data_IF_058647211509
#
_entry.id   IF_058647211509
#
_cell.length_a   1.000
_cell.length_b   1.000
_cell.length_c   1.000
_cell.angle_alpha   90.00
_cell.angle_beta   90.00
_cell.angle_gamma   90.00
#
_symmetry.space_group_name_H-M   'P 1'
#
loop_
_entity.id
_entity.type
_entity.pdbx_description
1 polymer ?
#
# COMPACT_ATOMS: atom_id res chain seq x y z
N UNK A 1 -71.34 -61.78 2.39
CA UNK A 1 -70.94 -61.67 0.79
C UNK A 1 -70.21 -60.39 0.61
N UNK A 2 -68.86 -60.17 -0.03
CA UNK A 2 -68.60 -59.57 -0.84
C UNK A 2 -68.48 -57.65 -0.73
N UNK A 3 -67.70 -56.84 -0.63
CA UNK A 3 -66.51 -56.51 -0.80
C UNK A 3 -65.64 -55.31 -0.19
N UNK A 4 -64.93 -54.94 0.41
CA UNK A 4 -63.59 -54.21 0.12
C UNK A 4 -63.90 -52.50 -0.43
N UNK A 5 -63.41 -51.66 0.34
CA UNK A 5 -62.90 -50.76 -0.43
C UNK A 5 -62.03 -50.13 0.50
N UNK A 6 -60.97 -49.86 0.62
CA UNK A 6 -59.77 -48.87 1.48
C UNK A 6 -59.38 -47.64 0.94
N UNK A 7 -59.69 -46.40 1.75
CA UNK A 7 -59.03 -45.09 1.11
C UNK A 7 -58.02 -45.14 2.89
N UNK A 8 -56.14 -44.81 2.43
CA UNK A 8 -55.64 -44.01 3.17
C UNK A 8 -55.44 -42.99 3.02
N UNK A 9 -56.01 -42.14 3.83
CA UNK A 9 -55.06 -40.88 3.84
C UNK A 9 -54.40 -40.60 4.78
N UNK A 10 -52.99 -39.81 3.60
CA UNK A 10 -51.89 -39.08 4.54
C UNK A 10 -51.93 -37.76 5.12
N UNK A 11 -51.66 -37.81 6.15
CA UNK A 11 -51.71 -36.37 6.93
C UNK A 11 -50.64 -35.79 6.06
N UNK A 12 -50.84 -34.58 5.24
CA UNK A 12 -49.83 -33.23 4.89
C UNK A 12 -49.93 -32.21 5.75
N UNK A 13 -49.06 -32.38 6.89
CA UNK A 13 -48.61 -31.16 7.83
C UNK A 13 -48.26 -30.25 6.55
N UNK A 14 -48.73 -29.38 6.16
CA UNK A 14 -48.08 -28.04 5.52
C UNK A 14 -47.60 -27.16 6.50
N UNK A 15 -46.11 -27.83 6.35
CA UNK A 15 -45.11 -27.18 6.57
C UNK A 15 -44.67 -25.89 5.72
N UNK A 16 -45.74 -24.87 6.04
CA UNK A 16 -45.28 -23.43 5.11
C UNK A 16 -43.86 -23.36 4.91
N UNK A 17 -42.71 -23.99 3.96
CA UNK A 17 -41.63 -23.40 3.36
C UNK A 17 -41.82 -22.19 2.37
N UNK A 18 -41.05 -21.43 2.97
CA UNK A 18 -40.31 -20.28 1.81
C UNK A 18 -40.88 -19.38 1.70
N UNK A 19 -41.24 -18.32 2.36
CA UNK A 19 -41.77 -16.72 2.17
C UNK A 19 -40.19 -16.62 1.19
N UNK A 20 -40.29 -16.30 0.20
CA UNK A 20 -39.17 -15.42 -0.63
C UNK A 20 -39.49 -14.19 -0.30
N UNK A 21 -39.30 -13.39 0.80
CA UNK A 21 -39.78 -12.13 0.55
C UNK A 21 -38.49 -11.57 0.20
N UNK A 22 -39.08 -10.56 -1.23
CA UNK A 22 -37.90 -9.84 -2.40
C UNK A 22 -37.34 -8.88 -1.75
N UNK A 23 -36.05 -9.06 -0.81
CA UNK A 23 -35.26 -8.04 -0.58
C UNK A 23 -35.48 -6.90 -1.32
N UNK A 24 -36.02 -5.32 -1.77
CA UNK A 24 -35.90 -4.94 -2.42
C UNK A 24 -34.26 -4.20 -2.54
N UNK A 25 -33.79 -4.65 -2.86
CA UNK A 25 -32.13 -4.53 -3.00
C UNK A 25 -32.45 -3.04 -3.95
N UNK A 26 -32.30 -1.74 -3.56
CA UNK A 26 -31.79 -0.61 -4.25
C UNK A 26 -29.93 -0.56 -5.18
N UNK A 27 -29.67 -1.40 -4.66
CA UNK A 27 -27.94 -1.94 -5.20
C UNK A 27 -27.93 -2.78 -6.14
N UNK A 28 -26.82 -1.93 -7.29
CA UNK A 28 -26.59 -3.42 -8.23
C UNK A 28 -25.24 -4.41 -7.58
N UNK A 29 -26.00 -5.41 -8.10
CA UNK A 29 -24.93 -6.74 -7.34
C UNK A 29 -23.52 -6.96 -7.05
N UNK A 30 -22.97 -5.27 -8.01
CA UNK A 30 -21.15 -5.25 -7.71
C UNK A 30 -21.18 -4.05 -6.48
N UNK A 31 -22.55 -3.60 -6.01
CA UNK A 31 -22.12 -2.57 -4.36
C UNK A 31 -22.73 -3.64 -3.47
N UNK A 32 -23.37 -4.89 -3.19
CA UNK A 32 -23.71 -5.55 -2.41
C UNK A 32 -23.25 -5.84 -1.43
N UNK A 33 -21.82 -5.49 -1.16
CA UNK A 33 -20.87 -5.87 -0.14
C UNK A 33 -19.95 -4.58 -0.13
N UNK A 34 -20.07 -3.28 -0.54
CA UNK A 34 -19.40 -2.16 -0.84
C UNK A 34 -19.59 -1.76 0.52
N UNK A 35 -20.65 -1.76 1.79
CA UNK A 35 -20.94 -1.49 2.97
C UNK A 35 -22.13 -2.39 3.55
N UNK A 36 -21.56 -2.67 4.86
CA UNK A 36 -22.47 -3.41 6.05
C UNK A 36 -23.95 -3.81 5.63
N UNK A 37 -24.61 -1.98 5.63
CA UNK A 37 -25.66 -1.64 5.42
C UNK A 37 -26.21 -2.30 3.80
N UNK A 38 -26.03 -2.11 2.76
CA UNK A 38 -25.91 -2.67 1.44
C UNK A 38 -26.05 -4.20 1.86
N UNK A 39 -25.18 -4.57 2.30
CA UNK A 39 -24.94 -6.14 2.17
C UNK A 39 -26.48 -6.64 3.29
N UNK A 40 -26.75 -6.17 4.30
CA UNK A 40 -27.82 -6.35 5.33
C UNK A 40 -29.58 -6.21 4.40
N UNK A 41 -29.78 -4.86 3.72
CA UNK A 41 -30.41 -4.90 3.30
C UNK A 41 -30.73 -5.49 1.58
N UNK A 42 -29.74 -6.46 1.19
CA UNK A 42 -30.07 -7.05 -0.24
C UNK A 42 -29.45 -8.33 0.60
N UNK A 43 -29.55 -8.74 1.37
CA UNK A 43 -29.70 -10.07 1.98
C UNK A 43 -28.58 -10.84 1.66
N UNK A 44 -27.04 -10.20 1.86
CA UNK A 44 -25.94 -11.09 1.50
C UNK A 44 -25.26 -11.01 2.20
N UNK A 45 -25.48 -10.42 3.48
CA UNK A 45 -24.49 -10.43 4.70
C UNK A 45 -23.86 -11.39 5.29
N UNK A 46 -23.87 -12.47 5.14
CA UNK A 46 -23.55 -13.92 5.69
C UNK A 46 -22.31 -14.00 4.30
N UNK A 47 -22.43 -13.83 2.92
CA UNK A 47 -22.15 -14.32 1.44
C UNK A 47 -20.52 -13.06 1.10
N UNK A 48 -21.32 -11.85 1.98
CA UNK A 48 -20.00 -10.86 1.77
C UNK A 48 -19.01 -11.10 3.08
N UNK A 49 -19.86 -11.24 4.08
CA UNK A 49 -18.60 -11.56 5.41
C UNK A 49 -18.02 -12.85 5.10
N UNK A 50 -18.48 -14.07 4.39
CA UNK A 50 -17.85 -15.11 4.06
C UNK A 50 -16.64 -14.60 3.20
N UNK A 51 -17.36 -14.00 2.08
CA UNK A 51 -16.08 -13.64 0.87
C UNK A 51 -15.02 -12.46 1.73
N UNK A 52 -15.44 -11.53 2.57
CA UNK A 52 -14.25 -10.56 3.06
C UNK A 52 -13.38 -11.79 4.04
N UNK A 53 -13.61 -12.63 4.85
CA UNK A 53 -12.93 -13.74 5.87
C UNK A 53 -12.06 -14.27 4.69
N UNK A 54 -12.66 -14.96 3.55
CA UNK A 54 -11.87 -15.68 2.53
C UNK A 54 -10.71 -15.05 1.89
N UNK A 55 -11.18 -13.67 1.66
CA UNK A 55 -10.35 -12.43 1.12
C UNK A 55 -9.08 -11.96 1.79
N UNK A 56 -9.62 -11.96 3.04
CA UNK A 56 -8.63 -11.68 4.22
C UNK A 56 -7.09 -12.80 4.09
N UNK A 57 -7.96 -14.45 4.39
CA UNK A 57 -7.07 -15.43 4.62
C UNK A 57 -6.52 -16.01 3.17
N UNK A 58 -6.87 -15.21 1.77
CA UNK A 58 -6.27 -15.09 1.12
C UNK A 58 -5.44 -14.00 0.10
N UNK A 59 -5.44 -12.93 0.94
CA UNK A 59 -4.68 -11.91 0.65
C UNK A 59 -3.29 -12.73 1.35
N UNK A 60 -2.31 -12.75 0.51
CA UNK A 60 -1.03 -12.61 1.07
C UNK A 60 0.05 -11.75 1.19
N UNK A 61 0.88 -11.74 2.40
CA UNK A 61 1.25 -10.76 2.70
C UNK A 61 1.82 -9.64 1.71
N UNK A 62 2.04 -8.63 1.63
CA UNK A 62 1.94 -7.98 0.96
C UNK A 62 3.49 -7.65 0.33
N UNK A 63 4.09 -7.31 -1.18
CA UNK A 63 5.21 -7.41 -1.48
C UNK A 63 5.70 -5.93 -0.51
N UNK A 64 6.57 -6.16 0.41
CA UNK A 64 7.57 -4.76 0.28
C UNK A 64 8.27 -3.72 -0.59
N UNK A 65 8.98 -2.67 -0.61
CA UNK A 65 9.19 -2.68 -1.52
C UNK A 65 10.01 -1.19 -0.93
N UNK A 66 11.30 -1.55 -0.01
CA UNK A 66 12.02 -0.30 0.60
C UNK A 66 12.98 0.29 -0.40
N UNK A 67 12.98 1.54 -0.09
CA UNK A 67 14.25 2.50 -0.93
C UNK A 67 15.02 2.93 0.08
N UNK A 68 16.37 2.77 -0.24
CA UNK A 68 16.99 3.59 0.30
C UNK A 68 17.76 4.57 -0.57
N UNK A 69 17.51 6.07 -0.17
CA UNK A 69 17.91 7.14 -1.54
C UNK A 69 18.23 8.39 -0.58
N UNK A 70 19.14 9.21 -1.83
CA UNK A 70 19.34 10.73 -1.11
C UNK A 70 18.36 11.76 -2.01
N UNK A 71 17.87 12.34 -1.43
CA UNK A 71 17.25 13.60 -2.28
C UNK A 71 17.53 14.05 -3.39
N UNK A 72 18.75 14.72 -3.41
CA UNK A 72 19.62 15.05 -4.78
C UNK A 72 20.20 14.12 -5.71
N UNK A 73 20.55 12.64 -4.96
CA UNK A 73 20.84 11.92 -6.21
C UNK A 73 20.08 11.55 -7.71
N UNK A 74 20.59 11.76 -9.01
CA UNK A 74 19.19 12.00 -9.60
C UNK A 74 18.78 10.13 -10.21
N UNK A 75 19.48 9.02 -10.47
CA UNK A 75 19.28 7.88 -10.06
C UNK A 75 18.03 7.47 -9.08
N UNK A 76 18.19 7.75 -8.09
CA UNK A 76 16.78 7.65 -7.13
C UNK A 76 15.60 8.62 -7.13
N UNK A 77 15.59 10.13 -7.90
CA UNK A 77 14.82 10.47 -8.03
C UNK A 77 13.85 10.60 -9.04
N UNK A 78 14.59 9.59 -10.50
CA UNK A 78 14.50 8.90 -11.37
C UNK A 78 13.41 7.33 -10.86
N UNK A 79 14.25 7.01 -9.97
CA UNK A 79 13.55 5.53 -9.76
C UNK A 79 12.02 5.88 -8.75
N UNK A 80 11.95 6.78 -7.99
CA UNK A 80 10.89 7.13 -7.28
C UNK A 80 9.80 7.52 -8.18
N UNK A 81 10.42 8.18 -9.19
CA UNK A 81 9.41 9.20 -9.63
C UNK A 81 8.30 8.47 -10.42
N UNK A 82 9.75 7.52 -11.33
CA UNK A 82 9.70 7.15 -13.14
C UNK A 82 8.80 5.46 -12.51
N UNK A 83 9.07 4.93 -11.55
CA UNK A 83 9.01 3.58 -11.16
C UNK A 83 8.04 3.24 -10.16
N UNK A 84 8.94 3.22 -9.08
CA UNK A 84 8.39 3.69 -7.10
C UNK A 84 6.88 4.03 -7.64
N UNK A 85 6.65 5.18 -7.54
CA UNK A 85 5.22 6.15 -7.11
C UNK A 85 3.89 5.29 -7.92
N UNK A 86 4.45 5.33 -9.63
CA UNK A 86 3.30 4.89 -10.40
C UNK A 86 3.24 3.56 -9.77
N UNK A 87 4.03 2.65 -9.79
CA UNK A 87 4.08 0.98 -9.46
C UNK A 87 2.80 1.56 -7.90
N UNK A 88 3.26 1.95 -6.86
CA UNK A 88 2.87 1.69 -6.08
C UNK A 88 0.96 2.41 -6.12
N UNK A 89 0.77 3.40 -6.95
CA UNK A 89 -0.89 3.86 -6.97
C UNK A 89 -1.34 2.73 -7.78
N UNK A 90 -0.88 2.06 -8.45
CA UNK A 90 -1.40 0.56 -9.30
C UNK A 90 -1.73 -0.69 -8.42
N UNK A 91 -0.53 -0.70 -7.40
CA UNK A 91 -0.63 -1.72 -6.91
C UNK A 91 -0.68 -2.04 -4.95
N UNK A 92 -1.38 -0.45 -4.78
CA UNK A 92 -1.12 -0.62 -3.50
C UNK A 92 -1.83 -1.33 -2.37
N UNK A 93 -2.58 -1.94 -3.22
CA UNK A 93 -3.44 -2.64 -2.01
C UNK A 93 -2.80 -4.45 -2.22
N UNK A 94 -1.86 -5.11 -2.77
CA UNK A 94 -0.79 -5.82 -2.54
C UNK A 94 1.02 -5.56 -2.39
N UNK A 95 1.22 -4.33 -1.97
CA UNK A 95 2.35 -3.55 -2.16
C UNK A 95 2.62 -2.65 -0.90
N UNK A 96 3.34 -2.73 0.00
CA UNK A 96 4.04 -1.76 0.59
C UNK A 96 5.17 -0.83 0.32
N UNK A 97 5.79 -0.09 1.03
CA UNK A 97 6.80 0.91 0.51
C UNK A 97 7.10 1.43 1.61
N UNK A 98 8.64 1.52 2.09
CA UNK A 98 9.83 2.18 2.85
C UNK A 98 10.35 2.65 2.08
N UNK A 99 10.90 4.04 2.58
CA UNK A 99 11.55 4.84 2.23
C UNK A 99 12.37 5.51 3.43
N UNK A 100 13.76 5.14 3.10
CA UNK A 100 15.50 5.45 3.94
C UNK A 100 16.10 6.54 3.85
N UNK A 101 15.23 8.02 3.38
CA UNK A 101 16.40 8.88 2.96
C UNK A 101 17.32 8.90 3.60
N UNK A 102 18.59 8.78 3.34
CA UNK A 102 20.07 8.70 4.01
C UNK A 102 21.07 8.56 3.02
N UNK A 103 20.92 7.50 2.67
CA UNK A 103 21.60 7.00 0.97
C UNK A 103 23.37 6.67 1.64
N UNK A 104 24.00 7.60 1.41
CA UNK A 104 25.71 7.85 1.05
C UNK A 104 25.92 9.03 2.38
N UNK A 105 24.69 9.03 3.15
CA UNK A 105 25.34 10.05 3.96
C UNK A 105 26.36 9.37 4.86
N UNK A 106 26.84 10.39 5.53
CA UNK A 106 27.92 10.00 6.72
C UNK A 106 27.23 10.43 8.08
N UNK A 107 27.10 9.95 9.10
CA UNK A 107 26.82 10.83 10.36
C UNK A 107 27.97 10.34 11.33
N UNK A 108 27.93 11.46 12.26
CA UNK A 108 29.37 11.91 13.00
C UNK A 108 28.45 12.20 14.40
N UNK A 109 28.76 11.79 15.46
CA UNK A 109 28.39 11.89 16.94
C UNK A 109 28.83 13.11 17.59
N UNK A 110 28.46 13.94 17.66
CA UNK A 110 28.87 15.88 17.99
C UNK A 110 28.31 16.08 19.28
N UNK A 111 28.27 15.65 20.54
CA UNK A 111 27.95 15.59 21.87
C UNK A 111 26.30 14.78 22.08
N UNK A 112 25.58 15.28 22.41
CA UNK A 112 24.23 14.66 22.19
C UNK A 112 23.37 14.67 21.03
N UNK A 113 23.71 15.38 19.91
CA UNK A 113 23.55 15.13 18.40
C UNK A 113 24.29 14.51 17.54
N UNK A 114 23.75 14.01 16.16
CA UNK A 114 24.33 13.78 15.52
C UNK A 114 24.38 14.87 13.86
N UNK A 115 25.69 15.07 13.44
CA UNK A 115 25.52 15.63 11.93
C UNK A 115 26.03 15.26 10.96
N UNK A 116 24.96 15.49 9.85
CA UNK A 116 25.05 14.45 8.78
C UNK A 116 25.53 15.36 7.78
N UNK A 117 26.62 14.27 6.71
CA UNK A 117 27.63 15.13 5.82
C UNK A 117 26.96 14.16 4.53
N UNK A 118 26.61 14.98 3.31
CA UNK A 118 25.86 14.27 2.11
C UNK A 118 26.69 14.55 0.91
N UNK A 119 26.63 13.63 0.16
CA UNK A 119 27.80 13.62 -1.02
C UNK A 119 27.35 14.89 -1.89
N UNK A 120 25.81 15.39 -1.68
CA UNK A 120 25.59 16.27 -3.11
C UNK A 120 25.51 17.56 -2.05
N UNK A 121 25.86 17.85 -0.87
CA UNK A 121 26.18 19.22 0.30
C UNK A 121 25.11 19.58 1.18
N UNK A 122 24.85 20.44 1.70
CA UNK A 122 23.69 20.71 2.88
C UNK A 122 22.64 20.74 2.57
N UNK A 123 22.30 20.77 1.09
CA UNK A 123 21.10 21.26 0.65
C UNK A 123 20.77 19.37 0.17
N UNK A 124 21.30 18.16 0.15
CA UNK A 124 20.92 16.79 -0.10
C UNK A 124 20.90 16.85 1.82
N UNK A 125 21.84 17.28 2.55
CA UNK A 125 21.06 16.89 4.19
C UNK A 125 19.85 17.25 4.35
N UNK A 126 19.65 18.70 4.21
CA UNK A 126 18.05 19.31 4.03
C UNK A 126 17.14 18.40 3.44
N UNK A 127 17.08 18.19 2.55
CA UNK A 127 16.30 17.16 1.76
C UNK A 127 15.87 16.00 2.24
N UNK A 128 16.95 15.93 2.63
CA UNK A 128 16.63 14.12 3.47
C UNK A 128 15.77 14.56 4.65
N UNK A 129 16.21 15.41 5.49
CA UNK A 129 15.80 15.96 6.38
C UNK A 129 14.31 16.54 6.77
N UNK A 130 13.47 16.78 5.44
CA UNK A 130 12.66 17.07 5.54
C UNK A 130 11.65 16.34 4.58
N UNK A 131 11.95 15.33 4.14
CA UNK A 131 11.63 13.85 3.85
C UNK A 131 11.13 12.70 4.67
N UNK A 132 12.50 12.80 5.80
CA UNK A 132 12.39 12.17 6.97
C UNK A 132 11.04 12.62 8.02
N UNK A 133 11.14 14.01 7.91
CA UNK A 133 10.13 14.76 9.11
C UNK A 133 8.60 15.03 8.76
N UNK A 134 8.47 14.32 6.98
CA UNK A 134 7.37 14.50 6.67
C UNK A 134 6.74 13.02 6.91
N UNK A 135 7.47 11.90 6.74
CA UNK A 135 6.93 10.60 6.98
C UNK A 135 7.15 10.53 8.32
N UNK A 136 7.32 11.08 9.23
CA UNK A 136 7.07 11.00 10.74
C UNK A 136 5.45 11.84 10.90
N UNK A 137 5.16 12.57 10.32
CA UNK A 137 4.09 13.99 10.36
C UNK A 137 2.95 13.74 9.72
N UNK A 138 2.85 12.91 8.97
CA UNK A 138 1.76 12.31 7.96
C UNK A 138 1.73 11.21 7.11
N UNK A 139 0.73 10.80 6.79
CA UNK A 139 0.57 9.61 6.34
C UNK A 139 0.18 10.00 4.77
N UNK A 140 0.53 11.46 4.23
CA UNK A 140 0.41 11.45 3.05
C UNK A 140 2.09 12.07 2.65
N UNK A 141 2.47 11.36 3.30
CA UNK A 141 4.30 11.67 2.92
C UNK A 141 5.07 11.27 1.59
N UNK A 142 4.52 10.23 1.14
CA UNK A 142 5.35 9.52 0.24
C UNK A 142 4.44 10.42 -1.48
N UNK A 143 3.48 10.91 -1.10
CA UNK A 143 2.54 11.74 -2.28
C UNK A 143 3.37 13.39 -2.38
N UNK A 144 3.74 13.58 -1.16
CA UNK A 144 4.46 14.12 -0.82
C UNK A 144 6.13 14.69 -1.13
N UNK A 145 6.64 13.46 -1.19
CA UNK A 145 7.80 13.21 -1.62
C UNK A 145 8.50 13.02 -3.28
N UNK A 146 6.91 12.23 -3.99
CA UNK A 146 7.17 12.03 -4.68
C UNK A 146 6.71 13.73 -5.85
N UNK A 147 5.96 14.53 -5.01
CA UNK A 147 6.48 15.75 -5.88
C UNK A 147 7.38 16.50 -5.35
N UNK A 148 7.86 16.28 -4.31
CA UNK A 148 9.54 17.19 -4.24
C UNK A 148 10.37 16.67 -5.27
N UNK A 149 10.40 14.91 -5.14
CA UNK A 149 11.18 14.70 -6.36
C UNK A 149 11.17 14.80 -7.78
N UNK A 150 9.86 14.51 -7.89
CA UNK A 150 9.72 15.26 -9.68
C UNK A 150 10.06 16.54 -9.96
N UNK A 151 9.85 17.51 -8.74
CA UNK A 151 10.19 19.35 -8.99
C UNK A 151 11.49 19.18 -9.64
N UNK A 152 11.54 20.27 -10.55
CA UNK A 152 13.16 20.76 -11.02
C UNK A 152 14.14 21.09 -9.49
N UNK A 153 13.57 21.28 -8.55
CA UNK A 153 14.38 22.00 -7.31
C UNK A 153 13.31 21.22 -5.88
N UNK A 154 14.22 20.50 -4.94
CA UNK A 154 13.18 19.55 -4.40
C UNK A 154 13.06 20.34 -3.24
N UNK A 155 14.45 21.19 -2.42
CA UNK A 155 13.58 21.64 -1.99
C UNK A 155 12.76 22.88 -1.74
N UNK A 156 12.95 23.73 -2.76
CA UNK A 156 11.38 24.83 -3.01
C UNK A 156 10.64 24.48 -3.06
N UNK A 157 10.42 23.62 -3.75
CA UNK A 157 8.88 22.40 -4.15
C UNK A 157 8.33 22.07 -2.78
N UNK A 158 9.27 21.60 -1.83
CA UNK A 158 8.82 21.20 -0.47
C UNK A 158 7.68 21.35 -0.13
N UNK A 159 7.63 22.68 0.67
CA UNK A 159 6.22 23.70 1.15
C UNK A 159 5.21 23.36 0.02
N UNK A 160 4.90 24.28 -0.92
CA UNK A 160 4.20 23.69 -2.21
C UNK A 160 3.79 22.56 -1.96
N UNK A 161 4.44 21.11 -2.13
CA UNK A 161 4.09 19.99 -2.54
C UNK A 161 3.34 19.40 -0.71
N UNK A 162 3.62 19.97 0.34
CA UNK A 162 2.95 19.44 1.43
C UNK A 162 1.94 20.29 1.50
N UNK A 163 1.38 21.77 0.87
CA UNK A 163 0.30 22.41 0.84
C UNK A 163 -0.46 21.58 -0.13
N UNK A 164 -0.42 21.07 -0.78
CA UNK A 164 -1.20 20.74 -2.49
C UNK A 164 -1.65 19.50 -1.70
N UNK A 165 -0.95 18.44 -0.89
CA UNK A 165 -1.65 16.61 -0.24
C UNK A 165 -2.17 17.01 0.93
N UNK A 166 -1.13 17.63 1.73
CA UNK A 166 -1.43 18.23 3.10
C UNK A 166 -1.55 19.16 3.51
N UNK A 167 -2.90 19.98 3.29
CA UNK A 167 -3.24 21.54 3.48
C UNK A 167 -3.43 21.93 5.02
N UNK A 168 -3.71 21.33 6.09
CA UNK A 168 -3.49 21.29 7.19
C UNK A 168 -2.29 20.64 7.92
N UNK A 169 -1.45 20.67 7.19
CA UNK A 169 0.07 20.72 7.84
C UNK A 169 0.95 21.76 7.69
N UNK A 170 1.20 22.62 9.02
CA UNK A 170 1.68 23.51 8.57
C UNK A 170 3.37 23.51 8.56
N UNK A 171 3.96 24.11 7.34
CA UNK A 171 4.99 24.17 7.13
C UNK A 171 6.40 24.37 7.86
N UNK A 172 5.57 25.26 9.14
CA UNK A 172 6.59 25.58 10.23
C UNK A 172 6.71 24.55 11.03
N UNK A 173 5.43 23.67 11.33
CA UNK A 173 5.76 22.86 12.11
C UNK A 173 6.65 21.54 11.32
N UNK A 174 6.66 21.58 10.35
CA UNK A 174 7.44 20.76 9.54
C UNK A 174 9.23 21.22 9.32
N UNK A 175 9.65 22.26 9.54
CA UNK A 175 10.95 23.40 9.84
C UNK A 175 11.45 23.01 11.25
N UNK A 176 10.47 22.82 12.04
CA UNK A 176 10.07 23.00 13.78
C UNK A 176 11.07 21.25 13.84
N UNK A 177 10.50 20.05 13.32
CA UNK A 177 11.05 18.77 12.96
C UNK A 177 12.79 19.18 12.60
N UNK A 178 12.30 19.66 11.32
CA UNK A 178 13.63 19.34 10.39
C UNK A 178 14.57 20.34 11.19
N UNK A 179 14.53 21.56 11.81
CA UNK A 179 15.73 22.06 12.98
C UNK A 179 15.82 21.68 14.08
N UNK A 180 14.97 20.68 14.62
CA UNK A 180 15.12 20.01 16.50
C UNK A 180 15.26 18.86 16.66
N UNK A 181 15.01 18.43 17.41
CA UNK A 181 15.95 16.87 18.14
C UNK A 181 14.92 15.94 17.58
N UNK A 182 14.14 16.29 17.56
CA UNK A 182 12.89 14.97 16.87
C UNK A 182 14.35 14.92 15.05
N UNK A 183 13.95 15.67 14.37
CA UNK A 183 14.57 15.58 12.77
C UNK A 183 15.64 14.70 13.09
N UNK A 184 16.52 15.25 13.79
CA UNK A 184 17.88 14.66 14.65
C UNK A 184 18.03 13.15 14.81
N UNK A 185 16.83 12.77 15.63
CA UNK A 185 16.79 11.53 15.51
C UNK A 185 16.16 10.61 14.96
N UNK A 186 15.25 11.36 13.85
CA UNK A 186 14.99 10.68 12.76
C UNK A 186 15.67 10.10 11.69
N UNK A 187 16.68 11.39 11.82
CA UNK A 187 17.68 11.00 10.62
C UNK A 187 18.78 9.76 11.38
N UNK A 188 18.81 9.89 12.33
CA UNK A 188 19.99 8.98 13.26
C UNK A 188 19.27 7.64 12.85
N UNK A 189 18.10 7.09 12.81
CA UNK A 189 16.85 5.98 13.06
C UNK A 189 17.54 5.44 10.99
N UNK A 190 17.19 6.82 10.14
CA UNK A 190 17.54 5.85 8.96
C UNK A 190 18.98 5.66 8.67
N UNK A 191 19.88 6.50 9.49
CA UNK A 191 21.22 6.02 9.53
C UNK A 191 21.43 4.46 9.88
N UNK A 192 21.14 4.40 10.73
CA UNK A 192 21.15 2.56 11.29
C UNK A 192 20.40 1.91 10.74
N UNK A 193 19.45 2.42 9.73
CA UNK A 193 18.77 1.30 8.82
C UNK A 193 19.43 1.17 7.98
N UNK A 194 19.51 2.37 7.35
CA UNK A 194 20.59 2.06 6.33
C UNK A 194 21.99 1.25 6.13
N UNK A 195 22.74 1.36 7.86
CA UNK A 195 23.69 0.78 8.47
C UNK A 195 23.93 -1.20 8.51
N UNK A 196 22.17 -1.15 8.24
CA UNK A 196 22.07 -2.45 8.89
C UNK A 196 21.40 -3.63 7.50
N UNK A 197 21.20 -3.02 6.64
CA UNK A 197 21.69 -3.72 5.27
C UNK A 197 22.62 -4.79 5.43
N UNK A 198 21.86 -5.50 4.85
CA UNK A 198 23.26 -6.78 4.72
C UNK A 198 22.41 -7.63 3.21
N UNK A 199 23.23 -7.42 2.17
CA UNK A 199 24.72 -6.58 2.44
C UNK A 199 24.87 -5.39 2.68
N UNK A 200 25.50 -4.52 2.57
CA UNK A 200 26.00 -3.24 2.84
C UNK A 200 25.60 -2.71 1.51
N UNK A 201 25.18 -1.52 1.82
CA UNK A 201 24.58 -0.95 0.07
C UNK A 201 26.22 -0.54 -0.58
N UNK A 202 26.08 -0.67 -1.79
CA UNK A 202 27.47 -0.20 -2.72
C UNK A 202 27.24 1.38 -3.34
N UNK A 203 25.93 1.54 -3.90
CA UNK A 203 25.60 3.01 -4.41
C UNK A 203 23.70 2.80 -3.97
N UNK A 204 23.41 4.02 -4.42
CA UNK A 204 21.89 4.55 -4.40
C UNK A 204 21.47 5.08 -5.83
N UNK A 205 20.08 4.53 -6.03
CA UNK A 205 18.92 3.96 -5.44
C UNK A 205 19.35 2.61 -4.77
N UNK A 206 19.32 1.96 -3.56
CA UNK A 206 19.28 0.64 -3.18
C UNK A 206 17.81 0.15 -3.04
N UNK A 207 17.34 -0.91 -3.57
CA UNK A 207 16.19 -1.13 -3.39
C UNK A 207 15.84 -2.76 -2.85
N UNK A 208 15.18 -2.76 -1.88
CA UNK A 208 15.05 -4.32 -1.40
C UNK A 208 13.75 -4.59 -1.34
N UNK A 209 13.41 -5.85 -1.71
CA UNK A 209 12.01 -6.50 -1.74
C UNK A 209 11.85 -7.28 -0.26
N UNK A 210 10.92 -7.12 0.14
CA UNK A 210 10.85 -7.83 1.64
C UNK A 210 12.08 -8.18 2.24
N UNK A 211 12.55 -7.18 2.66
CA UNK A 211 13.70 -6.64 3.07
C UNK A 211 14.93 -7.21 2.49
N UNK A 212 15.23 -7.92 1.21
CA UNK A 212 16.07 -8.70 0.89
C UNK A 212 16.58 -7.69 -0.68
N UNK A 213 18.19 -8.05 -0.67
CA UNK A 213 18.71 -7.20 -1.92
C UNK A 213 19.28 -8.22 -2.28
N UNK A 214 19.54 -8.60 -3.71
CA UNK A 214 20.25 -9.12 -4.54
C UNK A 214 20.34 -8.44 -5.71
N UNK A 215 21.60 -8.20 -6.44
CA UNK A 215 21.83 -7.53 -7.68
C UNK A 215 20.66 -7.86 -8.83
N UNK A 216 20.02 -9.53 -9.03
CA UNK A 216 18.93 -9.91 -9.73
C UNK A 216 17.66 -9.07 -9.40
N UNK A 217 17.47 -8.74 -8.22
CA UNK A 217 16.36 -8.13 -7.66
C UNK A 217 16.04 -6.43 -8.14
N UNK A 218 17.45 -6.09 -7.89
CA UNK A 218 17.82 -4.76 -8.25
C UNK A 218 17.61 -4.13 -9.77
N UNK A 219 18.11 -5.08 -10.35
CA UNK A 219 17.83 -4.84 -11.95
C UNK A 219 16.25 -5.33 -12.25
N UNK A 220 15.62 -6.16 -11.51
CA UNK A 220 14.10 -6.19 -12.11
C UNK A 220 12.99 -5.12 -11.74
N UNK A 221 14.04 -4.64 -10.59
CA UNK A 221 13.30 -3.43 -9.82
C UNK A 221 13.62 -2.40 -10.73
N UNK A 222 14.54 -2.00 -11.19
CA UNK A 222 15.05 -0.59 -12.11
C UNK A 222 14.75 -0.68 -13.39
N UNK A 223 14.64 -2.44 -13.76
CA UNK A 223 13.54 -2.49 -15.33
C UNK A 223 11.78 -2.08 -15.65
N UNK A 224 11.40 -3.11 -14.45
CA UNK A 224 10.14 -3.16 -14.44
C UNK A 224 9.40 -3.38 -12.96
N UNK A 225 9.43 -2.27 -11.39
CA UNK A 225 8.89 -2.75 -10.49
C UNK A 225 7.60 -3.39 -10.28
N UNK A 226 7.08 -2.98 -11.27
CA UNK A 226 5.11 -3.11 -11.36
C UNK A 226 5.20 -4.84 -11.83
N UNK A 227 6.76 -5.52 -12.80
CA UNK A 227 5.85 -6.13 -13.15
C UNK A 227 6.99 -7.60 -12.01
N UNK A 228 7.56 -7.00 -10.96
CA UNK A 228 8.37 -7.59 -10.21
C UNK A 228 7.53 -8.16 -9.23
N UNK A 229 6.92 -6.91 -8.26
CA UNK A 229 6.10 -6.75 -7.80
C UNK A 229 4.92 -7.93 -7.59
N UNK A 230 4.06 -7.92 -9.20
CA UNK A 230 3.11 -8.65 -9.78
C UNK A 230 3.56 -10.16 -9.70
N UNK A 231 5.03 -10.39 -9.88
CA UNK A 231 5.94 -11.68 -9.88
C UNK A 231 5.35 -12.51 -8.07
N UNK A 232 6.26 -11.59 -7.05
CA UNK A 232 6.45 -11.64 -6.08
C UNK A 232 4.98 -11.87 -5.09
N UNK A 233 3.75 -11.13 -5.41
CA UNK A 233 2.58 -11.57 -4.48
C UNK A 233 2.33 -12.68 -4.94
N UNK A 234 2.14 -13.44 -3.68
CA UNK A 234 1.80 -14.80 -3.37
C UNK A 234 0.23 -14.83 -3.45
N UNK A 235 -0.61 -13.59 -3.09
CA UNK A 235 -2.28 -14.08 -3.03
C UNK A 235 -2.78 -13.71 -4.32
N UNK A 236 -4.15 -13.67 -4.53
CA UNK A 236 -4.98 -13.80 -5.89
C UNK A 236 -4.47 -12.29 -6.68
N UNK A 237 -4.12 -12.64 -7.40
CA UNK A 237 -3.29 -11.50 -8.03
C UNK A 237 -4.70 -10.43 -8.45
N UNK A 238 -4.14 -8.93 -8.37
CA UNK A 238 -5.40 -8.29 -9.10
C UNK A 238 -5.35 -8.28 -10.47
N UNK A 239 -6.17 -7.22 -10.86
CA UNK A 239 -6.70 -7.61 -12.36
C UNK A 239 -5.17 -6.72 -13.73
N UNK A 240 -4.43 -5.85 -12.56
CA UNK A 240 -3.57 -5.23 -13.04
C UNK A 240 -1.96 -5.93 -13.46
N UNK A 241 -2.09 -7.28 -12.63
CA UNK A 241 -1.70 -8.04 -12.92
C UNK A 241 -1.47 -9.55 -13.50
N UNK A 242 -2.74 -9.21 -14.22
CA UNK A 242 -3.17 -10.08 -15.30
C UNK A 242 -4.30 -11.29 -14.49
N UNK A 243 -4.32 -11.04 -13.18
CA UNK A 243 -5.17 -11.87 -12.34
C UNK A 243 -7.08 -11.98 -13.06
N UNK A 244 -7.22 -12.74 -13.24
CA UNK A 244 -8.71 -13.41 -14.39
C UNK A 244 -9.54 -12.78 -13.21
N UNK A 245 -10.71 -12.20 -13.94
CA UNK A 245 -12.32 -11.99 -13.18
C UNK A 245 -12.74 -13.31 -12.60
N UNK A 246 -12.98 -13.75 -11.44
CA UNK A 246 -13.75 -14.63 -11.12
C UNK A 246 -15.31 -14.75 -11.43
N UNK A 247 -15.20 -15.22 -12.89
CA UNK A 247 -16.59 -15.16 -13.79
C UNK A 247 -17.60 -15.92 -12.30
N UNK A 248 -18.21 -14.79 -11.68
CA UNK A 248 -19.71 -15.07 -10.77
C UNK A 248 -20.25 -15.68 -11.61
N UNK A 249 -20.53 -17.13 -12.21
CA UNK A 249 -21.37 -18.00 -12.57
C UNK A 249 -22.61 -17.28 -11.67
N UNK A 250 -23.58 -16.54 -12.76
CA UNK A 250 -25.27 -15.91 -11.95
C UNK A 250 -25.63 -17.49 -12.46
N UNK A 251 -25.69 -18.05 -10.86
CA UNK A 251 -26.86 -19.18 -10.86
C UNK A 251 -28.09 -18.56 -10.99
N UNK A 252 -28.65 -18.46 -11.52
CA UNK A 252 -30.11 -17.94 -12.12
C UNK A 252 -30.32 -18.98 -12.55
N UNK A 253 -30.76 -19.92 -11.98
CA UNK A 253 -31.38 -21.07 -12.37
C UNK A 253 -32.63 -20.99 -12.97
N UNK A 254 -32.50 -20.78 -14.07
CA UNK A 254 -34.31 -21.22 -14.58
C UNK A 254 -34.95 -22.59 -14.28
N UNK A 255 -35.91 -22.73 -13.24
CA UNK A 255 -36.83 -23.32 -12.95
C UNK A 255 -37.63 -23.78 -14.37
#
# INVERSE_FOLDING_TARGET
MKAALLLILTVWLNSQYGDCALSSCSYPPSKWCSSLDSAIQCGVLKECLMSNFTRSHQRGDSVEVGLYYESLCPGCRQFLSLMLFPTWVLLGDIMTVNLVPFGNAVEKEQGQKYIFECQHGEQECLGNMIETCLMNMTDRAFPIIFCMEFSSDVLKSAKTCTEIYKPDLSWDDVMTCVKGDMGNKLMHQNALETKALNPPHEYVPWVTINGEHTEDLQNKAMSSLFSLVCSMYKGPKPEACGGGQKHYKSYCHNE
#
